data_IF_608763098574
#
_entry.id   IF_608763098574
#
_cell.length_a   1.000
_cell.length_b   1.000
_cell.length_c   1.000
_cell.angle_alpha   90.00
_cell.angle_beta   90.00
_cell.angle_gamma   90.00
#
_symmetry.space_group_name_H-M   'P 1'
#
loop_
_entity.id
_entity.type
_entity.pdbx_description
1 polymer ?
#
# COMPACT_ATOMS: atom_id res chain seq x y z
N UNK A 1 -29.92 -19.40 -8.88
CA UNK A 1 -30.01 -17.91 -8.52
C UNK A 1 -28.55 -17.44 -8.59
N UNK A 2 -28.78 -16.62 -9.46
CA UNK A 2 -27.69 -15.73 -10.30
C UNK A 2 -27.22 -15.02 -8.88
N UNK A 3 -25.84 -14.95 -8.60
CA UNK A 3 -25.04 -13.76 -7.68
C UNK A 3 -25.24 -12.57 -8.30
N UNK A 4 -26.36 -11.54 -7.82
CA UNK A 4 -25.98 -9.84 -8.05
C UNK A 4 -24.82 -9.73 -7.40
N UNK A 5 -23.97 -9.83 -7.85
CA UNK A 5 -22.68 -8.64 -7.97
C UNK A 5 -23.04 -7.23 -8.57
N UNK A 6 -23.84 -6.67 -7.91
CA UNK A 6 -23.83 -4.94 -8.38
C UNK A 6 -22.29 -4.52 -8.51
N UNK A 7 -21.97 -4.02 -9.70
CA UNK A 7 -20.74 -3.37 -10.90
C UNK A 7 -20.98 -1.86 -8.75
N UNK A 8 -20.13 -2.02 -7.88
CA UNK A 8 -20.35 -1.24 -7.26
C UNK A 8 -18.61 -0.61 -7.61
N UNK A 9 -18.29 -0.45 -8.69
CA UNK A 9 -17.01 0.20 -9.06
C UNK A 9 -15.93 -0.64 -8.73
N UNK A 10 -16.10 -1.89 -8.41
CA UNK A 10 -14.76 -2.94 -7.89
C UNK A 10 -14.74 -4.15 -8.75
N UNK A 11 -13.83 -4.49 -8.70
CA UNK A 11 -13.21 -5.56 -9.47
C UNK A 11 -13.56 -6.77 -9.14
N UNK A 12 -12.89 -6.96 -7.79
CA UNK A 12 -12.67 -8.26 -7.30
C UNK A 12 -13.72 -7.90 -5.53
N UNK A 13 -14.86 -6.93 -5.83
CA UNK A 13 -15.51 -6.81 -4.52
C UNK A 13 -15.17 -6.23 -3.14
N UNK A 14 -13.71 -5.59 -3.48
CA UNK A 14 -12.90 -5.40 -2.38
C UNK A 14 -13.51 -3.84 -1.77
N UNK A 15 -14.69 -3.05 -2.54
CA UNK A 15 -15.20 -2.25 -1.62
C UNK A 15 -15.53 -2.13 0.03
N UNK A 16 -16.04 -3.64 0.07
CA UNK A 16 -16.45 -3.81 1.54
C UNK A 16 -14.89 -3.89 2.34
N UNK A 17 -14.42 -3.76 1.92
CA UNK A 17 -12.79 -3.82 3.22
C UNK A 17 -12.82 -3.20 3.54
N UNK A 18 -12.77 -3.45 5.37
CA UNK A 18 -12.66 -2.61 6.48
C UNK A 18 -11.07 -1.80 6.38
N UNK A 19 -10.61 -0.57 6.54
CA UNK A 19 -9.52 -0.24 6.57
C UNK A 19 -9.45 0.20 8.45
N UNK A 20 -7.52 0.19 8.78
CA UNK A 20 -7.79 0.45 10.15
C UNK A 20 -6.22 1.79 9.85
N UNK A 21 -5.26 1.23 9.33
CA UNK A 21 -4.22 2.42 8.78
C UNK A 21 -4.69 3.35 7.39
N UNK A 22 -3.53 4.37 7.44
CA UNK A 22 -4.43 5.07 6.03
C UNK A 22 -3.99 4.85 4.91
N UNK A 23 -3.33 5.71 3.99
CA UNK A 23 -3.65 5.49 2.25
C UNK A 23 -2.89 4.08 2.39
N UNK A 24 -1.60 4.18 2.36
CA UNK A 24 -0.75 3.08 2.52
C UNK A 24 -0.64 1.93 3.10
N UNK A 25 -1.94 1.37 4.33
CA UNK A 25 -2.58 0.73 4.62
C UNK A 25 -2.92 -0.94 3.71
N UNK A 26 -2.47 -2.10 4.49
CA UNK A 26 -2.60 -3.10 3.02
C UNK A 26 -4.09 -3.10 2.94
N UNK A 27 -4.91 -3.19 3.64
CA UNK A 27 -6.36 -3.35 3.33
C UNK A 27 -6.88 -1.73 2.59
N UNK A 28 -6.46 -0.86 2.85
CA UNK A 28 -6.59 0.73 1.70
C UNK A 28 -6.11 0.36 0.42
N UNK A 29 -4.50 0.13 0.61
CA UNK A 29 -4.44 -0.47 -0.77
C UNK A 29 -4.62 -1.60 -1.90
N UNK A 30 -5.16 -2.66 -0.96
CA UNK A 30 -5.95 -3.85 -1.81
C UNK A 30 -7.39 -2.94 -2.19
N UNK A 31 -8.35 -2.14 -1.15
CA UNK A 31 -9.10 -1.72 -1.59
C UNK A 31 -9.17 -0.48 -3.29
N UNK A 32 -8.15 0.35 -2.67
CA UNK A 32 -7.93 1.01 -3.98
C UNK A 32 -7.26 0.97 -5.39
N UNK A 33 -6.76 -0.55 -5.25
CA UNK A 33 -6.05 -1.33 -6.74
C UNK A 33 -7.75 -1.99 -7.28
N UNK A 34 -8.68 -2.18 -6.23
CA UNK A 34 -9.72 -3.29 -7.07
C UNK A 34 -10.74 -2.52 -7.60
N UNK A 35 -10.51 -0.48 -7.63
CA UNK A 35 -11.45 0.20 -8.44
C UNK A 35 -11.40 0.32 -9.67
N UNK A 36 -12.47 0.18 -10.17
CA UNK A 36 -12.56 -0.03 -11.46
C UNK A 36 -12.56 1.51 -12.23
N UNK A 37 -11.69 1.83 -13.12
CA UNK A 37 -10.87 3.19 -13.34
C UNK A 37 -11.02 3.01 -15.41
N UNK A 38 -12.11 3.72 -15.33
CA UNK A 38 -12.13 4.25 -16.98
C UNK A 38 -10.72 4.62 -17.15
N UNK A 39 -9.54 4.24 -18.02
CA UNK A 39 -8.41 4.21 -18.39
C UNK A 39 -9.05 4.66 -20.11
N UNK A 40 -8.52 6.14 -20.27
CA UNK A 40 -8.04 6.30 -21.95
C UNK A 40 -7.62 4.93 -22.75
N UNK A 41 -7.27 4.11 -22.24
CA UNK A 41 -5.84 3.11 -22.98
C UNK A 41 -6.89 1.88 -22.13
N UNK A 42 -8.54 2.15 -22.29
CA UNK A 42 -9.12 0.53 -21.86
C UNK A 42 -8.93 -0.54 -23.40
N UNK A 43 -7.66 -1.43 -22.98
CA UNK A 43 -7.52 -2.38 -23.78
C UNK A 43 -8.53 -3.74 -23.21
N UNK A 44 -10.09 -3.84 -23.67
CA UNK A 44 -10.95 -4.95 -23.32
C UNK A 44 -10.75 -5.97 -23.28
N UNK A 45 -9.68 -6.42 -24.41
CA UNK A 45 -9.11 -7.75 -24.07
C UNK A 45 -7.91 -7.57 -23.00
N UNK A 46 -7.34 -6.77 -22.38
CA UNK A 46 -6.31 -6.66 -21.02
C UNK A 46 -7.46 -7.67 -20.09
N UNK A 47 -8.81 -6.47 -19.90
CA UNK A 47 -10.16 -6.97 -18.87
C UNK A 47 -10.52 -8.42 -19.19
N UNK A 48 -10.69 -8.65 -20.65
CA UNK A 48 -11.25 -9.92 -20.50
C UNK A 48 -10.05 -11.09 -20.09
N UNK A 49 -8.80 -10.99 -20.32
CA UNK A 49 -7.24 -11.98 -20.05
C UNK A 49 -7.38 -11.78 -18.25
N UNK A 50 -7.45 -10.84 -17.59
CA UNK A 50 -7.46 -10.53 -16.04
C UNK A 50 -9.11 -11.40 -15.54
N UNK A 51 -10.02 -11.80 -15.94
CA UNK A 51 -11.57 -11.56 -15.58
C UNK A 51 -11.31 -12.44 -14.47
N UNK A 52 -10.64 -13.63 -14.75
CA UNK A 52 -10.40 -15.05 -14.30
C UNK A 52 -10.08 -14.61 -12.61
N UNK A 53 -9.05 -13.93 -12.83
CA UNK A 53 -8.13 -13.59 -11.55
C UNK A 53 -9.03 -12.97 -10.57
N UNK A 54 -9.57 -11.79 -11.08
CA UNK A 54 -10.43 -11.27 -10.21
C UNK A 54 -11.60 -11.71 -10.01
N UNK A 55 -12.98 -12.40 -10.30
CA UNK A 55 -13.57 -13.50 -10.76
C UNK A 55 -12.90 -14.65 -9.03
N UNK A 56 -11.72 -15.06 -9.55
CA UNK A 56 -11.36 -15.79 -8.33
C UNK A 56 -10.89 -15.42 -6.97
N UNK A 57 -10.17 -14.11 -7.04
CA UNK A 57 -10.02 -13.15 -6.17
C UNK A 57 -11.33 -13.28 -5.17
N UNK A 58 -12.20 -12.47 -6.09
CA UNK A 58 -13.67 -12.05 -5.02
C UNK A 58 -14.49 -13.16 -4.67
N UNK A 59 -13.85 -14.18 -5.19
CA UNK A 59 -14.89 -15.64 -4.71
C UNK A 59 -13.99 -16.16 -3.03
N UNK A 60 -12.53 -15.83 -3.40
CA UNK A 60 -12.04 -16.34 -1.74
C UNK A 60 -12.46 -15.31 -0.89
N UNK A 61 -12.45 -13.75 -1.35
CA UNK A 61 -12.67 -13.14 -0.34
C UNK A 61 -14.31 -12.64 0.24
N UNK A 62 -15.33 -13.38 -0.64
CA UNK A 62 -16.30 -13.43 -0.66
C UNK A 62 -16.62 -15.12 0.51
N UNK A 63 -15.66 -16.22 -0.20
CA UNK A 63 -15.92 -17.69 0.94
C UNK A 63 -15.31 -17.42 1.68
N UNK A 64 -14.30 -16.74 2.34
CA UNK A 64 -13.38 -16.91 3.10
C UNK A 64 -12.43 -16.00 4.18
N UNK A 65 -13.34 -14.65 2.94
CA UNK A 65 -12.67 -13.54 3.81
C UNK A 65 -11.16 -12.68 3.42
N UNK A 66 -10.49 -13.67 2.58
CA UNK A 66 -9.30 -13.58 2.03
C UNK A 66 -8.88 -12.71 0.94
N UNK A 67 -8.27 -11.39 1.00
CA UNK A 67 -7.91 -10.42 -0.02
C UNK A 67 -6.56 -10.13 -0.46
N UNK A 68 -6.55 -10.42 -1.84
CA UNK A 68 -5.32 -10.18 -2.30
C UNK A 68 -4.67 -9.32 -3.83
N UNK A 69 -3.19 -9.00 -3.35
CA UNK A 69 -3.05 -8.03 -4.03
C UNK A 69 -1.48 -7.93 -4.60
N UNK A 70 -0.83 -7.89 -5.87
CA UNK A 70 0.09 -7.22 -6.22
C UNK A 70 0.18 -6.12 -6.83
N UNK A 71 1.36 -5.31 -6.36
CA UNK A 71 1.63 -3.90 -6.92
C UNK A 71 3.29 -4.10 -7.21
N UNK A 72 3.07 -3.26 -8.70
CA UNK A 72 4.33 -3.05 -9.55
C UNK A 72 4.27 -1.65 -9.40
N UNK A 73 5.34 -1.25 -8.66
CA UNK A 73 5.42 0.63 -9.52
C UNK A 73 7.12 0.35 -9.90
N UNK A 74 7.34 1.25 -10.70
CA UNK A 74 8.52 1.63 -11.32
C UNK A 74 9.12 3.21 -11.71
N UNK A 75 10.05 3.21 -11.89
CA UNK A 75 10.40 4.51 -11.54
C UNK A 75 11.97 4.61 -12.46
N UNK A 76 11.63 5.78 -13.15
CA UNK A 76 13.24 6.46 -13.80
C UNK A 76 13.15 7.83 -13.62
N UNK A 77 14.41 8.21 -13.41
CA UNK A 77 14.74 9.88 -13.36
C UNK A 77 15.73 9.90 -13.95
N UNK A 78 16.36 11.04 -14.73
CA UNK A 78 17.15 11.37 -15.43
C UNK A 78 17.56 13.05 -14.41
N UNK A 79 19.08 13.29 -14.38
CA UNK A 79 19.34 14.55 -13.80
C UNK A 79 20.00 15.18 -14.83
N UNK A 80 19.47 16.34 -14.98
CA UNK A 80 20.68 17.33 -16.26
C UNK A 80 21.79 17.50 -15.71
N UNK A 81 22.43 17.31 -14.39
CA UNK A 81 23.40 17.79 -14.56
C UNK A 81 24.20 16.57 -13.09
N UNK A 82 25.09 16.07 -12.58
CA UNK A 82 25.64 14.96 -11.47
C UNK A 82 26.95 15.16 -11.03
N UNK A 83 27.23 15.38 -9.50
CA UNK A 83 28.19 15.36 -9.33
C UNK A 83 29.26 14.21 -9.29
N UNK A 84 28.59 13.29 -9.63
CA UNK A 84 29.74 11.26 -9.94
C UNK A 84 29.17 11.19 -11.20
N UNK A 85 28.90 11.82 -12.41
CA UNK A 85 28.67 11.88 -13.64
C UNK A 85 27.68 10.63 -13.81
N UNK A 86 26.76 10.28 -13.19
CA UNK A 86 25.79 9.31 -13.30
C UNK A 86 24.42 10.05 -13.08
N UNK A 87 24.09 10.13 -14.63
CA UNK A 87 22.64 11.10 -14.32
C UNK A 87 21.39 10.29 -14.41
N UNK A 88 21.58 8.94 -14.52
CA UNK A 88 19.86 7.95 -14.72
C UNK A 88 20.15 7.23 -13.65
N UNK A 89 18.92 7.36 -13.35
CA UNK A 89 18.53 6.20 -12.62
C UNK A 89 17.20 5.33 -12.88
N UNK A 90 16.89 4.34 -12.84
CA UNK A 90 16.01 3.08 -12.74
C UNK A 90 15.63 2.17 -11.31
N UNK A 91 14.55 2.08 -10.65
CA UNK A 91 14.15 1.38 -9.81
C UNK A 91 12.65 0.85 -10.16
N UNK A 92 12.64 -0.54 -9.19
CA UNK A 92 10.98 -0.62 -8.90
C UNK A 92 10.69 -1.09 -7.23
N UNK A 93 9.73 -1.05 -7.50
CA UNK A 93 8.61 -1.61 -6.19
C UNK A 93 7.79 -2.37 -6.38
N UNK A 94 7.97 -3.89 -5.45
CA UNK A 94 7.49 -5.22 -5.63
C UNK A 94 6.80 -5.64 -4.35
N UNK A 95 5.60 -5.38 -4.33
CA UNK A 95 4.54 -5.89 -3.02
C UNK A 95 3.52 -6.51 -3.14
N UNK A 96 3.38 -7.93 -2.79
CA UNK A 96 2.67 -8.99 -2.35
C UNK A 96 1.58 -8.71 -1.00
N UNK A 97 1.00 -8.06 -1.07
CA UNK A 97 -0.20 -7.86 -0.05
C UNK A 97 -1.65 -9.45 0.16
N UNK A 98 -1.33 -9.38 1.21
CA UNK A 98 -3.26 -9.83 1.60
C UNK A 98 -3.74 -9.05 3.21
N UNK A 99 -5.31 -9.20 3.09
CA UNK A 99 -6.19 -9.21 4.07
C UNK A 99 -7.13 -10.50 4.20
N UNK A 100 -6.67 -10.85 5.46
CA UNK A 100 -7.40 -11.88 5.93
C UNK A 100 -8.26 -12.03 6.80
N UNK A 101 -9.98 -11.59 6.87
CA UNK A 101 -10.82 -11.21 7.84
C UNK A 101 -11.17 -12.69 8.47
N UNK A 102 -10.82 -12.76 9.63
CA UNK A 102 -10.89 -14.62 10.21
C UNK A 102 -12.10 -13.92 10.69
N UNK A 103 -12.26 -13.24 12.08
CA UNK A 103 -13.82 -13.00 13.29
C UNK A 103 -14.36 -11.65 12.41
N UNK A 104 -15.72 -12.07 12.70
CA UNK A 104 -16.99 -11.08 12.42
C UNK A 104 -17.02 -10.78 10.64
N UNK A 105 -16.59 -11.96 10.15
CA UNK A 105 -16.60 -11.88 8.34
C UNK A 105 -18.20 -10.97 8.44
N UNK A 106 -18.12 -9.91 7.75
CA UNK A 106 -19.46 -8.99 7.22
C UNK A 106 -20.64 -8.46 8.02
N UNK A 107 -19.60 -8.50 9.47
CA UNK A 107 -19.99 -7.62 10.43
C UNK A 107 -19.09 -7.04 11.05
N UNK A 108 -20.10 -5.80 12.25
CA UNK A 108 -19.16 -5.47 13.21
C UNK A 108 -18.14 -5.66 13.53
N UNK A 109 -16.99 -5.11 14.46
CA UNK A 109 -15.50 -5.81 14.58
C UNK A 109 -14.94 -6.73 14.03
N UNK A 110 -14.43 -6.21 12.98
CA UNK A 110 -13.68 -7.59 11.95
C UNK A 110 -12.63 -7.78 12.65
N UNK A 111 -11.83 -8.90 13.14
CA UNK A 111 -10.64 -9.08 13.44
C UNK A 111 -9.83 -10.00 12.11
N UNK A 112 -8.84 -9.44 11.48
CA UNK A 112 -7.93 -9.78 10.79
C UNK A 112 -6.18 -9.99 10.41
N UNK A 113 -5.94 -10.84 10.16
CA UNK A 113 -4.58 -10.77 9.67
C UNK A 113 -4.08 -10.02 8.50
N UNK A 114 -3.52 -8.87 8.09
CA UNK A 114 -2.72 -8.15 7.33
C UNK A 114 -1.26 -8.54 7.24
N UNK A 115 -0.72 -8.89 5.83
CA UNK A 115 0.70 -9.08 5.73
C UNK A 115 0.91 -8.23 4.06
N UNK A 116 2.28 -7.83 4.06
CA UNK A 116 2.94 -7.40 2.86
C UNK A 116 4.31 -8.10 2.97
N UNK A 117 4.34 -8.49 1.76
CA UNK A 117 5.94 -8.60 1.56
C UNK A 117 6.51 -7.77 0.67
N UNK A 118 7.60 -7.25 0.31
CA UNK A 118 7.90 -5.91 0.19
C UNK A 118 9.35 -6.27 -0.29
N UNK A 119 9.80 -6.11 -2.00
CA UNK A 119 11.36 -6.09 -2.10
C UNK A 119 11.59 -4.38 -3.46
N UNK A 120 12.41 -4.52 -2.86
CA UNK A 120 12.47 -2.97 -3.72
C UNK A 120 14.19 -3.40 -4.49
N UNK A 121 14.32 -2.46 -5.78
CA UNK A 121 15.46 -2.97 -6.33
C UNK A 121 15.94 -1.42 -7.54
N UNK A 122 17.23 -1.59 -7.44
CA UNK A 122 17.83 -0.86 -8.58
C UNK A 122 17.36 -2.16 -10.27
N UNK A 123 17.28 -1.25 -11.09
CA UNK A 123 16.94 -2.37 -12.37
C UNK A 123 18.00 -2.15 -13.87
N UNK A 124 18.48 -3.22 -13.74
CA UNK A 124 20.03 -3.16 -14.51
C UNK A 124 21.19 -2.37 -14.61
N UNK A 125 21.86 -1.75 -15.02
CA UNK A 125 22.92 -1.16 -13.95
C UNK A 125 22.86 0.39 -13.92
N UNK A 126 21.78 0.68 -13.88
CA UNK A 126 21.07 1.96 -13.27
C UNK A 126 21.23 2.34 -11.83
N UNK A 127 21.66 3.11 -11.42
CA UNK A 127 21.41 3.55 -9.25
C UNK A 127 20.03 3.76 -9.23
N UNK A 128 19.73 3.07 -7.33
CA UNK A 128 18.64 3.37 -7.15
C UNK A 128 18.37 4.62 -7.63
N UNK A 129 16.85 5.00 -8.12
CA UNK A 129 16.01 6.69 -8.02
C UNK A 129 16.47 7.04 -6.24
N UNK A 130 16.39 6.46 -5.35
CA UNK A 130 16.41 6.73 -4.09
C UNK A 130 18.19 7.21 -3.60
N UNK A 131 19.02 6.65 -4.75
CA UNK A 131 20.24 7.41 -4.12
C UNK A 131 20.70 8.61 -5.39
N UNK A 132 20.06 9.23 -6.42
CA UNK A 132 20.26 10.01 -7.11
C UNK A 132 20.17 11.43 -6.51
N UNK A 133 19.77 11.68 -5.27
CA UNK A 133 18.94 13.17 -5.18
C UNK A 133 20.78 13.61 -4.16
N UNK A 134 21.62 12.87 -3.60
CA UNK A 134 22.78 12.70 -2.96
C UNK A 134 24.06 12.80 -4.37
N UNK A 135 23.75 12.44 -5.50
CA UNK A 135 24.43 12.41 -6.78
C UNK A 135 24.39 13.52 -7.47
N UNK A 136 23.46 14.61 -7.38
CA UNK A 136 23.17 15.50 -7.53
C UNK A 136 23.21 17.29 -7.14
N UNK A 137 23.53 16.91 -5.56
CA UNK A 137 23.83 17.54 -4.67
C UNK A 137 22.94 18.28 -4.28
N UNK A 138 21.28 17.78 -4.28
CA UNK A 138 20.33 18.13 -4.00
C UNK A 138 20.07 18.60 -2.50
N UNK A 139 20.00 19.91 -1.93
CA UNK A 139 19.81 20.11 -0.66
C UNK A 139 17.81 19.85 -0.62
N UNK A 140 17.42 19.12 -1.45
CA UNK A 140 15.99 18.63 -1.78
C UNK A 140 16.20 17.17 -0.95
N UNK A 141 14.93 17.04 -0.39
CA UNK A 141 14.95 15.69 0.96
C UNK A 141 14.63 15.04 -0.82
N UNK A 142 15.12 13.88 -0.77
CA UNK A 142 15.38 12.72 -1.91
C UNK A 142 14.29 12.37 -2.41
N UNK A 143 14.13 12.67 -3.84
CA UNK A 143 13.52 12.37 -5.53
C UNK A 143 12.79 11.25 -5.60
N UNK A 144 13.41 10.05 -5.02
CA UNK A 144 12.71 9.02 -5.16
C UNK A 144 12.76 7.67 -3.81
N UNK A 145 12.55 8.70 -3.10
CA UNK A 145 12.71 8.11 -1.35
C UNK A 145 12.46 6.90 -1.25
N UNK A 146 11.47 6.26 -1.47
CA UNK A 146 10.74 4.83 -1.86
C UNK A 146 11.76 4.01 -2.45
N UNK A 147 12.14 3.75 -3.40
CA UNK A 147 12.73 3.08 -4.66
C UNK A 147 14.76 3.16 -4.15
N UNK A 148 14.86 2.41 -3.21
CA UNK A 148 15.83 1.49 -2.63
C UNK A 148 16.20 0.27 -2.66
N UNK A 149 17.30 0.39 -3.06
CA UNK A 149 18.38 -1.55 -2.98
C UNK A 149 18.77 -1.77 -1.53
N UNK A 150 18.42 -1.22 -0.98
CA UNK A 150 19.26 -1.92 0.47
C UNK A 150 17.98 -2.83 1.19
N UNK A 151 16.64 -2.18 0.57
CA UNK A 151 15.33 -2.84 0.98
C UNK A 151 15.05 -4.21 0.05
N UNK A 152 16.03 -5.33 0.82
CA UNK A 152 15.63 -6.54 0.30
C UNK A 152 13.92 -7.17 -0.03
N UNK A 153 13.76 -8.44 0.09
CA UNK A 153 13.12 -9.17 0.16
C UNK A 153 12.56 -9.28 1.55
N UNK A 154 11.63 -8.65 2.22
CA UNK A 154 11.33 -8.46 3.12
C UNK A 154 9.76 -9.05 3.55
N UNK A 155 8.83 -9.46 4.57
CA UNK A 155 8.01 -9.23 5.01
C UNK A 155 7.54 -8.40 6.16
N UNK A 156 7.59 -7.20 5.17
CA UNK A 156 7.76 -5.53 5.91
C UNK A 156 6.16 -5.41 6.58
N UNK A 157 5.12 -5.91 6.88
CA UNK A 157 3.82 -6.08 7.15
C UNK A 157 3.31 -6.84 7.67
N UNK A 158 3.58 -8.06 9.08
CA UNK A 158 2.53 -8.60 9.87
C UNK A 158 2.01 -8.66 10.82
N UNK A 159 0.45 -8.58 10.71
CA UNK A 159 -0.28 -8.11 11.81
C UNK A 159 -1.98 -8.47 11.92
N UNK A 160 -1.98 -8.74 13.41
CA UNK A 160 -3.21 -8.71 13.95
C UNK A 160 -4.18 -7.69 13.62
N UNK A 161 -5.13 -7.21 13.46
CA UNK A 161 -5.72 -6.18 13.75
C UNK A 161 -7.53 -6.05 14.05
N UNK A 162 -8.14 -5.76 15.28
CA UNK A 162 -9.26 -6.30 15.53
C UNK A 162 -10.22 -4.77 16.09
N UNK A 163 -11.26 -4.46 15.32
CA UNK A 163 -12.16 -3.58 16.12
C UNK A 163 -12.98 -4.38 17.11
N UNK A 164 -13.52 -3.23 17.90
CA UNK A 164 -14.36 -3.48 18.95
C UNK A 164 -15.68 -1.97 19.15
N UNK A 165 -16.56 -2.52 19.74
CA UNK A 165 -17.80 -1.53 20.14
C UNK A 165 -18.32 -1.09 19.17
N UNK A 166 -18.41 -1.66 17.71
CA UNK A 166 -19.09 -1.22 16.90
C UNK A 166 -17.91 -0.24 15.71
N UNK A 167 -17.05 -0.79 15.80
CA UNK A 167 -15.98 -0.60 15.01
C UNK A 167 -15.35 0.96 15.94
N UNK A 168 -16.12 1.38 17.03
CA UNK A 168 -15.13 2.34 17.84
C UNK A 168 -13.74 2.84 18.57
N UNK A 169 -13.70 1.35 18.61
CA UNK A 169 -11.71 0.82 19.21
C UNK A 169 -11.44 -0.12 18.00
N UNK A 170 -10.09 0.22 17.80
CA UNK A 170 -9.64 -0.81 16.82
C UNK A 170 -7.80 -1.01 17.88
N UNK A 171 -7.56 -2.03 17.26
CA UNK A 171 -5.94 -2.36 17.79
C UNK A 171 -5.50 -2.88 16.53
N UNK A 172 -4.08 -2.81 16.05
CA UNK A 172 -3.14 -3.33 15.53
C UNK A 172 -1.82 -3.47 16.47
N UNK A 173 -1.89 -5.39 16.35
CA UNK A 173 -0.30 -5.69 16.90
C UNK A 173 0.50 -6.74 15.90
N UNK A 174 1.76 -6.01 16.01
CA UNK A 174 2.41 -7.28 15.15
C UNK A 174 4.01 -6.40 14.32
N UNK A 175 4.12 -6.71 13.18
CA UNK A 175 5.25 -6.18 12.78
C UNK A 175 4.52 -4.85 11.65
N UNK A 176 4.65 -3.96 11.93
CA UNK A 176 3.99 -2.86 11.47
C UNK A 176 4.79 -1.93 10.75
N UNK A 177 3.83 -1.21 9.91
CA UNK A 177 3.94 0.04 9.02
C UNK A 177 3.35 1.32 10.01
N UNK A 178 4.34 2.14 10.85
CA UNK A 178 3.78 2.86 11.96
C UNK A 178 3.24 3.97 11.28
N UNK A 179 4.08 4.70 10.38
CA UNK A 179 3.83 5.93 9.30
C UNK A 179 2.30 5.70 8.71
N UNK A 180 1.52 4.07 8.96
CA UNK A 180 -0.23 4.07 8.19
C UNK A 180 -0.48 4.57 9.13
N UNK A 181 -0.39 4.56 11.02
CA UNK A 181 -0.91 4.60 11.78
C UNK A 181 -0.84 6.18 12.42
N UNK A 182 0.33 6.42 12.55
CA UNK A 182 0.81 7.60 12.88
C UNK A 182 0.94 8.89 11.93
N UNK A 183 0.07 9.73 11.96
CA UNK A 183 0.11 11.09 11.09
C UNK A 183 0.13 10.76 9.33
N UNK A 184 -1.08 9.95 9.51
CA UNK A 184 -1.52 9.81 8.27
C UNK A 184 -2.05 10.50 7.29
N UNK A 185 -1.39 10.99 6.11
CA UNK A 185 -1.55 11.68 5.56
C UNK A 185 -2.51 11.49 3.44
N UNK A 186 -2.81 11.97 3.08
CA UNK A 186 -3.30 11.72 1.39
C UNK A 186 -2.26 11.37 0.94
N UNK A 187 -1.25 12.19 0.70
CA UNK A 187 -0.27 11.97 -0.02
C UNK A 187 1.04 11.05 -0.19
N UNK A 188 0.63 10.07 1.20
CA UNK A 188 1.53 9.14 2.07
C UNK A 188 0.97 8.27 0.61
N UNK A 189 2.12 7.84 0.16
CA UNK A 189 2.02 6.72 -1.15
C UNK A 189 2.98 6.81 -2.04
N UNK A 190 4.06 5.74 -2.33
CA UNK A 190 5.17 5.68 -2.96
C UNK A 190 4.52 5.50 -4.24
N UNK A 191 3.22 5.50 -4.85
CA UNK A 191 2.62 4.69 -6.51
C UNK A 191 1.66 6.09 -6.92
N UNK A 192 1.92 7.34 -6.00
CA UNK A 192 0.77 7.86 -6.87
C UNK A 192 1.18 9.19 -6.22
N UNK A 193 0.74 10.47 -6.90
CA UNK A 193 0.97 11.89 -6.92
C UNK A 193 2.52 12.26 -6.35
N UNK A 194 2.73 12.20 -5.48
CA UNK A 194 4.40 12.76 -5.32
C UNK A 194 5.63 11.76 -4.28
N UNK A 195 6.31 11.67 -5.20
CA UNK A 195 7.38 10.42 -5.09
C UNK A 195 8.53 11.21 -4.11
N UNK A 196 8.28 12.31 -3.83
CA UNK A 196 9.63 12.95 -2.85
C UNK A 196 9.66 12.56 -1.80
N UNK A 197 10.35 12.73 -0.56
CA UNK A 197 10.01 12.24 0.38
C UNK A 197 9.40 13.36 1.75
N UNK A 198 9.62 14.67 0.93
CA UNK A 198 8.89 15.72 1.42
C UNK A 198 7.31 15.67 1.48
N UNK A 199 6.51 14.69 0.48
CA UNK A 199 5.40 14.45 0.54
C UNK A 199 4.32 13.04 0.60
N UNK A 200 5.56 12.13 1.70
CA UNK A 200 5.54 11.16 1.52
C UNK A 200 6.08 10.55 2.99
N UNK A 201 6.39 11.22 3.89
CA UNK A 201 6.91 11.00 5.14
C UNK A 201 6.45 12.82 5.73
N UNK A 202 6.18 12.63 6.91
CA UNK A 202 6.13 13.56 7.82
C UNK A 202 7.23 14.04 8.49
N UNK A 203 8.03 15.25 8.47
CA UNK A 203 9.56 15.14 8.05
C UNK A 203 9.52 15.79 9.64
N UNK A 204 8.65 15.98 10.39
CA UNK A 204 8.68 16.12 11.80
C UNK A 204 8.57 15.40 12.92
N UNK A 205 8.29 14.21 12.46
CA UNK A 205 7.72 12.42 12.97
C UNK A 205 9.04 12.25 13.09
N UNK A 206 9.68 11.23 14.16
CA UNK A 206 10.27 10.28 14.56
C UNK A 206 9.57 8.90 14.45
N UNK A 207 9.36 8.08 13.42
CA UNK A 207 8.63 6.86 13.00
C UNK A 207 9.70 5.69 13.59
N UNK A 208 9.50 4.75 13.90
CA UNK A 208 10.46 3.73 13.69
C UNK A 208 10.68 2.83 11.93
N UNK A 209 9.87 3.82 11.25
CA UNK A 209 9.68 2.76 10.13
C UNK A 209 8.82 1.69 9.96
N UNK A 210 8.67 1.02 7.91
CA UNK A 210 8.48 -0.39 8.01
C UNK A 210 9.08 -1.53 8.77
N UNK A 211 8.45 -2.09 9.78
CA UNK A 211 9.04 -3.70 10.11
C UNK A 211 9.28 -3.35 11.48
N UNK A 212 8.68 -2.33 12.07
CA UNK A 212 9.26 -2.59 13.79
C UNK A 212 7.72 -3.72 14.35
N UNK A 213 8.50 -3.63 15.57
CA UNK A 213 7.47 -4.70 16.04
C UNK A 213 6.75 -4.08 16.96
N UNK A 214 5.30 -3.69 17.17
CA UNK A 214 4.87 -3.33 18.71
C UNK A 214 3.00 -2.93 18.03
N UNK A 215 2.21 -2.12 19.10
CA UNK A 215 0.71 -1.59 19.24
C UNK A 215 0.30 -0.80 18.90
N UNK A 216 -0.79 -0.76 17.86
CA UNK A 216 -1.55 0.82 17.97
C UNK A 216 -2.67 0.54 18.30
N UNK A 217 -3.06 1.45 19.37
CA UNK A 217 -4.69 1.35 19.83
C UNK A 217 -5.09 2.72 18.85
N UNK A 218 -6.48 2.79 18.25
CA UNK A 218 -7.28 4.39 17.70
C UNK A 218 -8.70 4.06 18.82
N UNK A 219 -9.15 5.09 19.15
CA UNK A 219 -10.48 4.77 19.38
C UNK A 219 -11.01 6.46 18.78
N UNK A 220 -12.21 6.23 18.71
CA UNK A 220 -13.20 7.10 18.38
C UNK A 220 -13.81 7.72 19.04
N UNK A 221 -14.03 9.17 19.76
CA UNK A 221 -14.57 9.86 20.75
C UNK A 221 -16.11 10.06 20.06
N UNK A 222 -16.33 10.56 18.87
CA UNK A 222 -17.26 10.89 18.17
C UNK A 222 -17.05 10.12 16.62
N UNK A 223 -18.77 10.22 15.70
CA UNK A 223 -18.35 9.70 14.58
C UNK A 223 -17.47 10.57 13.69
N UNK A 224 -16.73 11.68 14.17
CA UNK A 224 -16.55 12.28 13.13
C UNK A 224 -15.17 13.11 14.00
N UNK A 225 -14.32 12.26 15.10
CA UNK A 225 -13.35 12.56 15.75
C UNK A 225 -12.72 11.63 16.72
N UNK A 226 -11.68 11.67 16.76
CA UNK A 226 -10.80 10.94 17.35
C UNK A 226 -10.80 10.69 19.07
#
# INVERSE_FOLDING_TARGET
MTSKNQDNGFQAGYGELKTFGGPEGVSEQLKKADIERESIYQWESARRIFKPWYDWKGRRQYKNGLALGFFFSFLGQQASDSTTGDDDSLGGIYRFQGSWTLINRGRKDPGRIEWRLENRSSIGSFQSPGTLGGAVGAAALNTGFGYSENFKTDLSVLNWTQGFFDERVGIAVGRLAFDVYLDAMPFQTFSRDFINRAFIINPTMGITGIGALGAVAKGFVGDNFL
#
